data_IF_396054278053
#
_entry.id   IF_396054278053
#
_cell.length_a   1.000
_cell.length_b   1.000
_cell.length_c   1.000
_cell.angle_alpha   90.00
_cell.angle_beta   90.00
_cell.angle_gamma   90.00
#
_symmetry.space_group_name_H-M   'P 1'
#
loop_
_entity.id
_entity.type
_entity.pdbx_description
1 polymer ?
#
# COMPACT_ATOMS: atom_id res chain seq x y z
N UNK A 1 -14.82 -5.52 -19.50
CA UNK A 1 -14.06 -4.84 -18.45
C UNK A 1 -12.25 -5.87 -18.50
N UNK A 2 -11.27 -4.65 -18.65
CA UNK A 2 -10.46 -4.83 -18.61
C UNK A 2 -9.47 -5.79 -17.35
N UNK A 3 -8.79 -7.01 -17.74
CA UNK A 3 -8.39 -7.80 -16.35
C UNK A 3 -6.36 -7.34 -16.50
N UNK A 4 -6.15 -7.13 -15.38
CA UNK A 4 -4.60 -6.66 -15.13
C UNK A 4 -3.92 -8.38 -15.24
N UNK A 5 -2.67 -8.74 -15.97
CA UNK A 5 -2.31 -9.74 -16.18
C UNK A 5 -0.93 -9.47 -15.80
N UNK A 6 -0.16 -9.27 -14.84
CA UNK A 6 1.42 -9.58 -14.10
C UNK A 6 2.05 -10.16 -15.40
N UNK A 7 3.00 -9.04 -15.63
CA UNK A 7 4.69 -9.89 -16.04
C UNK A 7 5.86 -9.75 -15.62
N UNK A 8 6.68 -10.73 -15.52
CA UNK A 8 7.97 -10.57 -15.40
C UNK A 8 7.99 -10.58 -13.83
N UNK A 9 8.57 -9.88 -12.86
CA UNK A 9 8.36 -9.94 -11.57
C UNK A 9 7.32 -8.92 -10.84
N UNK A 10 6.33 -9.02 -11.53
CA UNK A 10 5.33 -8.13 -11.12
C UNK A 10 3.98 -9.30 -10.61
N UNK A 11 3.40 -8.83 -9.34
CA UNK A 11 2.56 -9.51 -8.66
C UNK A 11 1.02 -8.56 -8.33
N UNK A 12 -0.10 -8.95 -8.49
CA UNK A 12 -1.23 -8.47 -8.07
C UNK A 12 -2.18 -8.94 -7.19
N UNK A 13 -2.33 -8.15 -6.02
CA UNK A 13 -2.64 -8.60 -4.91
C UNK A 13 -3.83 -7.83 -4.37
N UNK A 14 -5.13 -7.84 -3.61
CA UNK A 14 -5.89 -7.64 -2.98
C UNK A 14 -5.46 -5.87 -2.70
N UNK A 15 -6.77 -5.26 -2.69
CA UNK A 15 -6.64 -4.03 -1.93
C UNK A 15 -7.27 -3.22 -0.95
N UNK A 16 -7.47 -4.65 0.23
CA UNK A 16 -8.45 -4.37 1.05
C UNK A 16 -7.92 -3.31 2.14
N UNK A 17 -9.17 -2.40 2.39
CA UNK A 17 -8.90 -1.08 3.18
C UNK A 17 -9.44 -1.70 4.76
N UNK A 18 -8.45 -1.07 5.83
CA UNK A 18 -8.92 -0.90 7.26
C UNK A 18 -10.51 -0.56 7.06
N UNK A 19 -11.62 -1.08 7.85
CA UNK A 19 -13.05 -0.41 8.17
C UNK A 19 -12.79 0.14 9.37
N UNK A 20 -13.89 1.05 9.35
CA UNK A 20 -14.09 1.54 10.83
C UNK A 20 -14.23 0.81 12.22
N UNK A 21 -14.50 -0.61 12.16
CA UNK A 21 -14.06 -1.42 13.24
C UNK A 21 -12.60 -1.32 13.73
N UNK A 22 -12.03 -2.07 12.65
CA UNK A 22 -10.44 -2.84 12.48
C UNK A 22 -9.53 -1.08 12.60
N UNK A 23 -10.14 -0.28 12.63
CA UNK A 23 -9.35 0.89 13.02
C UNK A 23 -9.57 1.09 14.87
N UNK A 24 -10.63 1.11 14.93
CA UNK A 24 -10.91 1.66 16.44
C UNK A 24 -9.94 0.08 16.92
N UNK A 25 -10.02 -1.19 17.05
CA UNK A 25 -9.44 -2.12 17.44
C UNK A 25 -7.77 -2.20 17.59
N UNK A 26 -7.62 -1.12 16.95
CA UNK A 26 -6.08 -1.20 16.50
C UNK A 26 -5.44 0.00 17.30
N UNK A 27 -6.18 0.75 17.69
CA UNK A 27 -5.66 1.99 18.51
C UNK A 27 -5.42 3.33 17.46
N UNK A 28 -6.82 4.07 18.04
CA UNK A 28 -7.07 5.33 16.81
C UNK A 28 -5.66 6.53 16.71
N UNK A 29 -4.59 5.46 17.28
CA UNK A 29 -2.94 6.64 17.03
C UNK A 29 -2.15 6.32 15.77
N UNK A 30 -3.10 5.46 15.33
CA UNK A 30 -1.61 4.84 13.94
C UNK A 30 -2.89 5.50 12.64
N UNK A 31 -2.14 6.55 11.74
CA UNK A 31 -2.51 7.48 11.19
C UNK A 31 -2.40 6.60 10.16
N UNK A 32 -1.92 5.52 9.35
CA UNK A 32 -1.54 4.51 8.41
C UNK A 32 -2.69 3.14 8.85
N UNK A 33 -3.14 3.13 10.00
CA UNK A 33 -4.15 2.27 10.11
C UNK A 33 -5.91 2.67 10.44
N UNK A 34 -5.60 4.10 9.81
CA UNK A 34 -7.03 4.52 9.69
C UNK A 34 -8.12 4.20 8.87
N UNK A 35 -9.88 4.07 8.88
CA UNK A 35 -10.00 3.99 8.07
C UNK A 35 -10.26 4.21 6.68
N UNK A 36 -10.25 4.04 5.93
CA UNK A 36 -9.96 3.71 4.29
C UNK A 36 -9.00 3.57 3.44
N UNK A 37 -7.48 3.76 4.43
CA UNK A 37 -6.61 3.34 3.92
C UNK A 37 -5.81 1.78 3.79
N UNK A 38 -5.29 1.98 2.72
CA UNK A 38 -5.12 0.20 2.36
C UNK A 38 -3.85 -0.35 3.18
N UNK A 39 -4.25 -1.48 3.52
CA UNK A 39 -3.65 -2.73 4.80
C UNK A 39 -2.42 -2.87 3.75
N UNK A 40 -1.33 -3.25 4.70
CA UNK A 40 -0.14 -3.70 4.65
C UNK A 40 -0.80 -5.39 4.04
N UNK A 41 -1.29 -6.37 4.72
CA UNK A 41 -1.76 -7.32 5.06
C UNK A 41 -3.03 -7.74 3.23
N UNK A 42 -2.18 -8.47 2.17
CA UNK A 42 -3.17 -8.59 1.13
C UNK A 42 -2.90 -10.26 0.55
N UNK A 43 -3.88 -10.52 0.01
CA UNK A 43 -4.24 -11.81 -0.50
C UNK A 43 -3.43 -11.43 -2.21
N UNK A 44 -2.78 -12.28 -2.64
CA UNK A 44 -1.76 -12.71 -4.07
C UNK A 44 -3.22 -12.83 -4.62
N UNK A 45 -3.67 -12.30 -5.90
CA UNK A 45 -4.60 -12.77 -6.88
C UNK A 45 -3.93 -13.33 -8.07
N UNK A 46 -3.12 -12.99 -8.44
CA UNK A 46 -2.13 -13.40 -9.90
C UNK A 46 -1.05 -13.18 -9.97
N UNK A 47 0.15 -13.66 -10.36
CA UNK A 47 1.95 -13.45 -10.18
C UNK A 47 2.50 -13.21 -11.59
N UNK A 48 3.31 -12.62 -12.21
CA UNK A 48 4.28 -13.05 -13.19
C UNK A 48 4.86 -13.97 -13.20
N UNK A 49 5.69 -14.30 -14.71
CA UNK A 49 6.54 -15.84 -15.05
C UNK A 49 7.77 -15.41 -13.98
N UNK A 50 8.27 -14.32 -14.44
CA UNK A 50 9.37 -14.04 -13.22
C UNK A 50 9.09 -13.88 -12.28
N UNK A 51 8.29 -13.97 -11.19
CA UNK A 51 7.81 -13.82 -10.32
C UNK A 51 8.54 -14.48 -8.79
N UNK A 52 9.11 -14.16 -7.75
CA UNK A 52 9.34 -15.26 -6.70
C UNK A 52 8.60 -16.83 -6.66
N UNK A 53 9.05 -17.73 -7.16
CA UNK A 53 8.77 -18.75 -6.64
C UNK A 53 8.15 -19.10 -5.82
N UNK A 54 8.23 -18.53 -4.22
CA UNK A 54 7.59 -18.81 -3.44
C UNK A 54 6.16 -17.65 -2.99
N UNK A 55 5.88 -17.51 -3.64
CA UNK A 55 4.62 -16.70 -4.15
C UNK A 55 3.87 -16.82 -4.58
N UNK A 56 2.24 -17.86 -4.16
CA UNK A 56 1.46 -18.19 -5.07
C UNK A 56 -0.18 -17.68 -4.85
N UNK A 57 -0.61 -17.55 -5.68
CA UNK A 57 -1.92 -16.92 -5.79
C UNK A 57 -2.64 -17.29 -4.71
N UNK A 58 -3.12 -16.83 -4.18
CA UNK A 58 -3.90 -17.48 -2.89
C UNK A 58 -3.39 -17.09 -1.53
N UNK A 59 -1.88 -16.68 -1.54
CA UNK A 59 -1.11 -16.89 -0.31
C UNK A 59 -1.25 -15.07 0.38
N UNK A 60 -1.78 -14.91 1.75
CA UNK A 60 -1.85 -14.09 2.20
C UNK A 60 -0.03 -13.59 2.74
N UNK A 61 -0.15 -12.34 2.43
CA UNK A 61 1.26 -11.74 2.35
C UNK A 61 1.18 -10.20 2.93
N UNK A 62 2.31 -9.99 3.66
CA UNK A 62 2.52 -8.82 4.20
C UNK A 62 3.55 -7.76 3.22
N UNK A 63 3.01 -6.46 2.74
CA UNK A 63 3.60 -5.78 1.86
C UNK A 63 4.69 -4.40 2.18
N UNK A 64 5.46 -3.86 1.71
CA UNK A 64 6.17 -2.99 2.32
C UNK A 64 5.78 -1.83 1.65
N UNK A 65 5.91 -0.38 2.44
CA UNK A 65 4.98 0.61 1.88
C UNK A 65 6.51 1.27 1.09
N UNK A 66 7.94 0.66 1.56
CA UNK A 66 9.40 1.23 1.36
C UNK A 66 8.92 2.30 0.12
N UNK A 67 8.55 1.49 -1.03
CA UNK A 67 8.47 2.37 -2.18
C UNK A 67 7.92 3.18 -2.62
N UNK A 68 6.86 3.59 -1.89
CA UNK A 68 5.72 4.09 -2.28
C UNK A 68 5.19 5.26 -1.19
N UNK A 69 6.13 5.33 -0.38
CA UNK A 69 5.88 6.90 0.59
C UNK A 69 6.51 7.42 -0.77
N UNK A 70 6.14 9.03 -0.27
CA UNK A 70 5.76 10.26 -0.85
C UNK A 70 5.99 11.21 0.52
N UNK A 71 7.06 12.54 0.19
CA UNK A 71 6.88 13.37 0.92
C UNK A 71 6.49 15.10 -0.06
N UNK A 72 5.63 15.14 1.19
CA UNK A 72 5.12 16.57 0.34
C UNK A 72 5.13 17.60 1.38
N UNK A 73 5.81 18.36 0.44
CA UNK A 73 5.93 20.27 1.45
C UNK A 73 5.38 21.09 1.69
N UNK A 74 5.01 21.71 2.42
CA UNK A 74 3.80 22.61 2.57
C UNK A 74 4.51 23.87 3.01
N UNK A 75 4.15 25.40 2.86
CA UNK A 75 4.58 26.40 3.92
C UNK A 75 3.75 25.97 5.24
N UNK A 76 4.61 26.24 6.00
CA UNK A 76 4.03 26.49 7.41
C UNK A 76 2.80 27.53 7.61
N UNK A 77 1.51 27.38 8.14
CA UNK A 77 0.24 28.22 7.87
C UNK A 77 0.54 29.30 8.24
N UNK A 78 2.09 29.29 9.32
CA UNK A 78 2.10 30.36 10.16
C UNK A 78 3.75 30.70 10.63
N UNK A 79 4.09 31.83 9.50
CA UNK A 79 5.44 32.45 9.14
C UNK A 79 5.54 34.33 9.89
N UNK A 80 6.08 34.61 10.96
CA UNK A 80 6.30 35.36 11.32
C UNK A 80 7.30 36.57 10.79
N UNK A 81 8.36 35.62 10.14
CA UNK A 81 9.13 36.33 8.99
C UNK A 81 8.92 35.67 7.43
N UNK A 82 8.20 37.02 6.78
CA UNK A 82 7.83 36.94 5.32
C UNK A 82 9.48 36.83 4.43
N UNK A 83 10.51 36.88 4.75
CA UNK A 83 11.62 36.52 4.26
C UNK A 83 12.47 35.03 4.06
N UNK A 84 11.80 34.66 5.52
CA UNK A 84 12.21 32.97 5.61
C UNK A 84 10.92 32.09 5.49
N UNK A 85 10.95 31.17 4.34
CA UNK A 85 9.63 30.18 4.36
C UNK A 85 10.34 28.81 5.22
N UNK A 86 9.66 28.60 6.06
CA UNK A 86 9.47 27.51 6.80
C UNK A 86 8.63 26.45 6.48
N UNK A 87 9.25 25.13 5.71
CA UNK A 87 8.24 24.20 4.72
C UNK A 87 8.14 23.05 6.02
N UNK A 88 6.95 22.73 6.45
CA UNK A 88 6.24 21.43 6.83
C UNK A 88 6.59 20.36 6.01
N UNK A 89 7.41 18.78 6.67
CA UNK A 89 7.73 18.08 5.50
C UNK A 89 6.38 17.13 6.06
N UNK A 90 5.29 16.57 4.94
CA UNK A 90 4.50 15.66 5.57
C UNK A 90 4.89 14.06 4.98
N UNK A 91 4.43 12.66 5.42
CA UNK A 91 5.03 11.88 4.26
C UNK A 91 3.95 10.84 4.47
N UNK A 92 3.27 10.62 3.22
CA UNK A 92 2.41 9.53 2.67
C UNK A 92 2.39 8.52 2.36
N UNK A 93 2.29 7.54 1.70
CA UNK A 93 1.70 6.34 1.56
C UNK A 93 1.36 6.15 -0.11
N UNK A 94 1.31 6.38 -1.18
CA UNK A 94 0.97 5.75 -2.44
C UNK A 94 0.99 4.93 -2.98
N UNK A 95 -0.06 3.65 -2.44
CA UNK A 95 0.34 2.54 -3.00
C UNK A 95 -0.67 2.74 -4.54
N UNK A 96 0.26 1.92 -5.19
CA UNK A 96 0.09 1.76 -6.92
C UNK A 96 -1.60 0.62 -6.97
N UNK A 97 -2.76 1.61 -7.17
CA UNK A 97 -3.74 1.05 -7.02
C UNK A 97 -3.82 1.07 -8.47
N UNK A 98 -4.76 0.11 -8.67
CA UNK A 98 -5.45 -0.38 -10.37
C UNK A 98 -6.81 -0.95 -10.22
N UNK A 99 -7.69 -0.82 -11.21
CA UNK A 99 -8.40 -1.06 -11.48
C UNK A 99 -8.46 -2.62 -12.23
N UNK A 100 -8.68 -3.85 -11.95
CA UNK A 100 -8.82 -4.96 -12.89
C UNK A 100 -10.34 -5.69 -12.19
N UNK A 101 -11.29 -6.18 -13.48
CA UNK A 101 -12.64 -6.81 -13.65
C UNK A 101 -13.18 -5.80 -12.92
N UNK A 102 -12.91 -4.52 -12.74
CA UNK A 102 -14.03 -3.67 -12.08
C UNK A 102 -14.18 -3.18 -10.19
N UNK A 103 -12.66 -3.94 -9.93
CA UNK A 103 -12.40 -3.79 -8.76
C UNK A 103 -10.89 -3.35 -8.15
N UNK A 104 -10.81 -2.62 -7.05
CA UNK A 104 -9.87 -2.31 -6.97
C UNK A 104 -8.55 -3.27 -6.73
N UNK A 105 -7.34 -3.16 -7.11
CA UNK A 105 -6.32 -4.42 -6.72
C UNK A 105 -5.03 -3.52 -6.54
N UNK A 106 -3.79 -3.88 -5.93
CA UNK A 106 -2.28 -3.57 -5.77
C UNK A 106 -1.44 -4.05 -6.83
N UNK A 107 -0.94 -3.35 -7.38
CA UNK A 107 0.24 -3.48 -9.38
C UNK A 107 1.18 -3.41 -8.12
N UNK A 108 2.09 -4.75 -7.44
CA UNK A 108 3.07 -4.77 -6.71
C UNK A 108 4.34 -5.57 -7.83
N UNK A 109 5.40 -5.29 -6.79
CA UNK A 109 6.20 -5.77 -7.41
C UNK A 109 6.77 -7.29 -6.13
N UNK A 110 7.37 -8.32 -6.54
CA UNK A 110 8.00 -9.66 -6.05
C UNK A 110 8.52 -8.95 -4.28
N UNK A 111 9.08 -8.21 -4.80
CA UNK A 111 10.52 -7.60 -3.69
C UNK A 111 9.68 -6.53 -2.92
N UNK A 112 8.29 -6.35 -3.10
CA UNK A 112 7.36 -5.35 -2.50
C UNK A 112 7.01 -6.30 -1.08
N UNK A 113 7.41 -7.89 -1.41
CA UNK A 113 6.51 -8.72 -0.21
C UNK A 113 7.78 -8.39 0.74
N UNK A 114 7.62 -8.41 2.18
CA UNK A 114 8.30 -8.99 3.08
C UNK A 114 8.54 -10.09 3.78
N UNK A 115 6.88 -11.12 4.09
CA UNK A 115 7.03 -12.10 3.67
C UNK A 115 5.32 -12.78 4.01
N UNK A 116 5.24 -14.03 4.07
CA UNK A 116 3.86 -14.51 4.00
C UNK A 116 3.31 -15.19 5.08
N UNK A 117 2.07 -14.98 5.52
CA UNK A 117 1.45 -15.55 6.37
C UNK A 117 0.93 -16.76 6.45
N UNK A 118 1.48 -17.83 7.01
CA UNK A 118 0.59 -19.34 7.14
C UNK A 118 0.00 -19.49 8.21
N UNK A 119 -1.04 -20.06 8.20
CA UNK A 119 -1.78 -20.57 9.57
C UNK A 119 -1.30 -21.97 9.25
N UNK A 120 -1.31 -22.19 11.22
CA UNK A 120 -0.45 -23.02 11.90
C UNK A 120 -1.44 -23.94 12.46
#
# INVERSE_FOLDING_TARGET
>A
MEKIVPIYNAIVTTADRYTKEESKENGIYLLDQAEGKIKIKQTIISVGSTACKDLKVGDVVVISPRQYIRKEQKPKAFQPDPSRQEMESTYYVEWPVEESEGKEVLFLYDSDVKYIIEEV
#
